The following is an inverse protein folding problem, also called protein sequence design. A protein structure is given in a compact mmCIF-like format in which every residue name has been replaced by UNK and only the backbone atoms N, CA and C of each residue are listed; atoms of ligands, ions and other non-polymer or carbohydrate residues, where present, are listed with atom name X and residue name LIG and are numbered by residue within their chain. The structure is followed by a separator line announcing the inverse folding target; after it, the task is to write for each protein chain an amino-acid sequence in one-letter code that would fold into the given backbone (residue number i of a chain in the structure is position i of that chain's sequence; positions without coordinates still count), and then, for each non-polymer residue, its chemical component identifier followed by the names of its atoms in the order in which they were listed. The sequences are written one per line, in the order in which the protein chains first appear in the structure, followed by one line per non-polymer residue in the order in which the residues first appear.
data_IF_267845858009
#
_entry.id   IF_267845858009
#
_cell.length_a   1.000
_cell.length_b   1.000
_cell.length_c   1.000
_cell.angle_alpha   90.00
_cell.angle_beta   90.00
_cell.angle_gamma   90.00
#
_symmetry.space_group_name_H-M   'P 1'
#
loop_
_entity.id
_entity.type
_entity.pdbx_description
1 polymer ?
2 non-polymer ?
3 water ?
#
# COMPACT_ATOMS: atom_id res chain seq x y z
N UNK A 29 13.10 23.27 32.21
CA UNK A 29 13.75 22.00 31.70
C UNK A 29 12.81 20.81 31.98
N UNK A 30 12.41 20.64 33.24
CA UNK A 30 11.54 19.52 33.68
C UNK A 30 10.15 19.87 33.17
N UNK A 31 9.83 21.16 33.22
CA UNK A 31 8.52 21.65 32.80
C UNK A 31 8.47 21.49 31.28
N UNK A 32 9.59 21.67 30.60
CA UNK A 32 9.65 21.59 29.11
C UNK A 32 9.47 20.13 28.70
N UNK A 33 10.06 19.21 29.45
CA UNK A 33 10.00 17.76 29.15
C UNK A 33 8.58 17.28 29.43
N UNK A 34 7.94 17.79 30.51
CA UNK A 34 6.50 17.56 30.79
C UNK A 34 5.66 18.19 29.68
N UNK A 35 5.98 19.41 29.24
CA UNK A 35 5.23 20.06 28.15
C UNK A 35 5.26 19.14 26.91
N UNK A 36 6.42 18.65 26.52
CA UNK A 36 6.53 17.79 25.29
C UNK A 36 5.59 16.59 25.41
N UNK A 37 5.63 15.89 26.54
CA UNK A 37 4.72 14.71 26.78
C UNK A 37 3.26 15.14 26.75
N UNK A 38 2.87 16.27 27.37
CA UNK A 38 1.47 16.73 27.34
C UNK A 38 1.02 17.02 25.90
N UNK A 39 1.88 17.63 25.10
CA UNK A 39 1.59 18.03 23.71
C UNK A 39 1.35 16.75 22.86
N UNK A 40 2.22 15.78 23.01
CA UNK A 40 2.10 14.50 22.24
C UNK A 40 0.79 13.82 22.66
N UNK A 41 0.54 13.71 23.97
CA UNK A 41 -0.68 13.10 24.52
C UNK A 41 -1.93 13.83 24.02
N UNK A 42 -1.93 15.15 24.09
CA UNK A 42 -3.09 15.96 23.67
C UNK A 42 -3.34 15.85 22.18
N UNK A 43 -2.28 15.88 21.38
CA UNK A 43 -2.42 15.88 19.91
C UNK A 43 -2.97 14.50 19.49
N UNK A 44 -2.39 13.47 20.09
CA UNK A 44 -2.79 12.07 19.85
C UNK A 44 -4.28 11.93 20.13
N UNK A 45 -4.72 12.48 21.26
CA UNK A 45 -6.14 12.39 21.67
C UNK A 45 -7.02 13.12 20.66
N UNK A 46 -6.75 14.40 20.42
CA UNK A 46 -7.66 15.22 19.59
C UNK A 46 -7.56 14.81 18.13
N UNK A 47 -6.37 14.61 17.57
CA UNK A 47 -6.24 14.16 16.16
C UNK A 47 -6.83 12.76 15.99
N UNK A 48 -6.67 11.90 16.99
CA UNK A 48 -7.31 10.56 17.00
C UNK A 48 -8.82 10.66 16.82
N UNK A 49 -9.46 11.62 17.48
CA UNK A 49 -10.94 11.79 17.47
C UNK A 49 -11.43 12.53 16.22
N UNK A 50 -10.76 13.61 15.79
CA UNK A 50 -11.30 14.52 14.77
C UNK A 50 -10.46 14.53 13.50
N UNK A 51 -9.25 13.96 13.50
CA UNK A 51 -8.39 14.01 12.31
C UNK A 51 -7.44 15.19 12.38
N UNK A 52 -6.25 15.00 11.82
CA UNK A 52 -5.18 16.01 11.74
C UNK A 52 -5.73 17.33 11.20
N UNK A 53 -6.47 17.28 10.10
CA UNK A 53 -6.87 18.49 9.35
C UNK A 53 -7.88 19.31 10.17
N UNK A 54 -8.55 18.73 11.17
CA UNK A 54 -9.68 19.37 11.91
C UNK A 54 -9.20 19.96 13.24
N UNK A 55 -7.95 19.81 13.65
CA UNK A 55 -7.49 20.34 14.96
C UNK A 55 -6.21 21.13 14.74
N UNK A 56 -6.19 22.41 15.12
CA UNK A 56 -5.01 23.26 15.00
C UNK A 56 -4.14 23.22 16.23
N UNK A 57 -2.92 23.72 16.09
CA UNK A 57 -1.92 23.71 17.18
C UNK A 57 -2.38 24.58 18.35
N UNK A 58 -3.10 25.72 18.17
CA UNK A 58 -3.59 26.47 19.34
C UNK A 58 -4.50 25.63 20.24
N UNK A 59 -5.44 24.89 19.66
CA UNK A 59 -6.36 23.99 20.40
C UNK A 59 -5.54 22.92 21.14
N UNK A 60 -4.52 22.34 20.52
CA UNK A 60 -3.65 21.32 21.18
C UNK A 60 -2.87 21.96 22.33
N UNK A 61 -2.33 23.17 22.17
CA UNK A 61 -1.60 23.86 23.26
C UNK A 61 -2.55 24.08 24.43
N UNK A 62 -3.79 24.49 24.16
CA UNK A 62 -4.85 24.71 25.20
C UNK A 62 -5.14 23.40 25.92
N UNK A 63 -5.37 22.32 25.17
CA UNK A 63 -5.64 20.96 25.68
C UNK A 63 -4.51 20.56 26.63
N UNK A 64 -3.26 20.83 26.28
CA UNK A 64 -2.06 20.45 27.05
C UNK A 64 -1.83 21.42 28.23
N UNK A 65 -2.49 22.57 28.24
CA UNK A 65 -2.34 23.61 29.29
C UNK A 65 -1.03 24.36 29.18
N UNK A 66 -0.51 24.57 27.98
CA UNK A 66 0.79 25.26 27.77
C UNK A 66 0.61 26.39 26.74
N UNK A 67 1.57 27.30 26.72
CA UNK A 67 1.53 28.48 25.83
C UNK A 67 1.99 28.05 24.44
N UNK A 68 1.63 28.84 23.45
CA UNK A 68 2.12 28.68 22.06
C UNK A 68 3.65 28.69 22.07
N UNK A 69 4.28 29.55 22.88
CA UNK A 69 5.74 29.64 22.92
C UNK A 69 6.36 28.33 23.40
N UNK A 70 5.75 27.68 24.39
CA UNK A 70 6.24 26.39 24.93
C UNK A 70 6.09 25.33 23.83
N UNK A 71 5.02 25.39 23.09
CA UNK A 71 4.75 24.38 22.03
C UNK A 71 5.73 24.57 20.88
N UNK A 72 5.98 25.82 20.47
CA UNK A 72 6.91 26.16 19.38
C UNK A 72 8.33 25.75 19.77
N UNK A 73 8.71 25.82 21.05
CA UNK A 73 10.06 25.43 21.51
C UNK A 73 10.25 23.92 21.28
N UNK A 74 9.19 23.14 21.40
CA UNK A 74 9.25 21.66 21.29
C UNK A 74 9.08 21.24 19.82
N UNK A 75 8.20 21.88 19.07
CA UNK A 75 7.81 21.43 17.71
C UNK A 75 7.85 22.61 16.77
N UNK A 76 8.69 22.51 15.74
CA UNK A 76 8.91 23.59 14.74
C UNK A 76 7.57 23.89 14.06
N UNK A 77 6.74 22.87 13.84
CA UNK A 77 5.43 23.07 13.19
C UNK A 77 4.48 21.89 13.48
N UNK A 78 3.27 22.01 13.00
CA UNK A 78 2.19 21.01 13.17
C UNK A 78 2.66 19.63 12.71
N UNK A 79 3.26 19.52 11.53
CA UNK A 79 3.70 18.21 10.98
C UNK A 79 4.79 17.58 11.88
N UNK A 80 5.66 18.36 12.54
CA UNK A 80 6.71 17.84 13.43
C UNK A 80 6.04 17.19 14.65
N UNK A 81 5.00 17.80 15.18
CA UNK A 81 4.26 17.21 16.32
C UNK A 81 3.59 15.92 15.84
N UNK A 82 3.00 15.94 14.64
CA UNK A 82 2.38 14.72 14.07
C UNK A 82 3.42 13.60 13.92
N UNK A 83 4.63 13.88 13.43
CA UNK A 83 5.65 12.80 13.30
C UNK A 83 5.86 12.14 14.67
N UNK A 84 5.92 12.90 15.76
CA UNK A 84 6.12 12.32 17.13
C UNK A 84 4.85 11.59 17.59
N UNK A 85 3.66 12.02 17.21
CA UNK A 85 2.40 11.28 17.54
C UNK A 85 2.44 9.92 16.84
N UNK A 86 2.81 9.91 15.56
CA UNK A 86 2.88 8.63 14.80
C UNK A 86 3.85 7.67 15.48
N UNK A 87 5.00 8.12 15.95
CA UNK A 87 5.98 7.24 16.64
C UNK A 87 5.33 6.56 17.84
N UNK A 88 4.63 7.31 18.70
CA UNK A 88 4.07 6.73 19.95
C UNK A 88 2.90 5.83 19.59
N UNK A 89 2.14 6.15 18.56
CA UNK A 89 1.01 5.28 18.13
C UNK A 89 1.56 3.99 17.51
N UNK A 90 2.58 4.06 16.66
CA UNK A 90 3.18 2.84 16.05
C UNK A 90 3.82 1.97 17.13
N UNK A 91 4.50 2.58 18.09
CA UNK A 91 5.10 1.82 19.22
C UNK A 91 3.99 1.04 19.91
N UNK A 92 2.84 1.63 20.12
CA UNK A 92 1.67 1.02 20.84
C UNK A 92 1.03 -0.06 19.97
N UNK A 93 0.91 0.18 18.66
CA UNK A 93 0.40 -0.84 17.69
C UNK A 93 1.28 -2.09 17.81
N UNK A 94 2.60 -1.95 17.74
CA UNK A 94 3.51 -3.13 17.73
C UNK A 94 3.52 -3.81 19.11
N UNK A 95 3.42 -3.06 20.20
CA UNK A 95 3.29 -3.60 21.58
C UNK A 95 2.01 -4.39 21.69
N UNK A 96 0.91 -3.89 21.17
CA UNK A 96 -0.39 -4.55 21.28
C UNK A 96 -0.39 -5.81 20.41
N UNK A 97 0.21 -5.73 19.23
CA UNK A 97 0.34 -6.95 18.39
C UNK A 97 1.08 -8.03 19.19
N UNK A 98 2.24 -7.71 19.76
CA UNK A 98 3.08 -8.69 20.52
C UNK A 98 2.29 -9.24 21.70
N UNK A 99 1.46 -8.42 22.35
CA UNK A 99 0.64 -8.81 23.52
C UNK A 99 -0.47 -9.78 23.08
N UNK A 100 -1.17 -9.47 21.98
CA UNK A 100 -2.25 -10.32 21.45
C UNK A 100 -1.68 -11.66 20.99
N UNK A 101 -0.52 -11.67 20.35
CA UNK A 101 0.12 -12.97 19.96
C UNK A 101 0.50 -13.76 21.23
N UNK A 102 1.07 -13.12 22.25
CA UNK A 102 1.43 -13.80 23.54
C UNK A 102 0.15 -14.30 24.22
N UNK A 103 -0.96 -13.56 24.16
CA UNK A 103 -2.23 -13.91 24.84
C UNK A 103 -2.97 -15.05 24.12
N UNK A 104 -2.62 -15.34 22.85
CA UNK A 104 -3.41 -16.25 22.02
C UNK A 104 -3.22 -17.69 22.49
N UNK A 105 -2.09 -17.98 23.16
CA UNK A 105 -1.66 -19.34 23.53
C UNK A 105 -0.95 -20.08 22.40
N UNK A 106 -0.63 -19.42 21.28
CA UNK A 106 0.05 -20.07 20.13
C UNK A 106 1.29 -20.85 20.63
N UNK A 107 1.35 -22.13 20.28
CA UNK A 107 2.39 -23.10 20.69
C UNK A 107 3.30 -23.45 19.51
N UNK A 108 2.93 -23.06 18.29
CA UNK A 108 3.78 -23.24 17.08
C UNK A 108 3.88 -21.93 16.33
N UNK A 109 4.97 -21.75 15.58
CA UNK A 109 5.08 -20.60 14.66
C UNK A 109 3.88 -20.40 13.73
N UNK A 110 3.28 -21.49 13.20
CA UNK A 110 2.11 -21.37 12.32
C UNK A 110 0.96 -20.76 13.10
N UNK A 111 0.73 -21.20 14.34
CA UNK A 111 -0.35 -20.61 15.16
C UNK A 111 -0.03 -19.15 15.56
N UNK A 112 1.24 -18.82 15.72
CA UNK A 112 1.68 -17.44 16.03
C UNK A 112 1.35 -16.56 14.83
N UNK A 113 1.58 -17.04 13.62
CA UNK A 113 1.26 -16.26 12.39
C UNK A 113 -0.27 -16.07 12.28
N UNK A 114 -1.06 -17.11 12.50
CA UNK A 114 -2.53 -17.01 12.48
C UNK A 114 -2.96 -15.93 13.49
N UNK A 115 -2.41 -15.97 14.70
CA UNK A 115 -2.78 -15.03 15.77
C UNK A 115 -2.36 -13.61 15.37
N UNK A 116 -1.18 -13.47 14.75
CA UNK A 116 -0.64 -12.15 14.35
C UNK A 116 -1.52 -11.54 13.26
N UNK A 117 -2.01 -12.34 12.30
CA UNK A 117 -2.90 -11.81 11.26
C UNK A 117 -4.21 -11.32 11.90
N UNK A 118 -4.81 -12.12 12.81
CA UNK A 118 -6.05 -11.70 13.54
C UNK A 118 -5.77 -10.44 14.37
N UNK A 119 -4.61 -10.39 15.02
CA UNK A 119 -4.22 -9.26 15.88
C UNK A 119 -4.10 -8.00 15.01
N UNK A 120 -3.53 -8.08 13.80
CA UNK A 120 -3.44 -6.88 12.93
C UNK A 120 -4.81 -6.32 12.62
N UNK A 121 -5.80 -7.15 12.27
CA UNK A 121 -7.16 -6.65 11.97
C UNK A 121 -7.77 -6.02 13.24
N UNK A 122 -7.47 -6.56 14.41
CA UNK A 122 -7.98 -6.03 15.69
C UNK A 122 -7.35 -4.66 15.93
N UNK A 123 -6.03 -4.58 15.83
CA UNK A 123 -5.27 -3.34 16.20
C UNK A 123 -5.60 -2.24 15.19
N UNK A 124 -5.59 -2.56 13.90
CA UNK A 124 -5.81 -1.54 12.84
C UNK A 124 -7.27 -1.07 12.86
N UNK A 125 -8.16 -1.82 13.54
CA UNK A 125 -9.60 -1.48 13.68
C UNK A 125 -9.82 -0.51 14.84
N UNK A 126 -8.82 -0.23 15.65
CA UNK A 126 -8.92 0.77 16.74
C UNK A 126 -9.17 2.11 16.07
N UNK A 127 -10.22 2.88 16.43
CA UNK A 127 -10.55 4.09 15.70
C UNK A 127 -9.40 5.14 15.67
N UNK A 128 -8.58 5.20 16.70
CA UNK A 128 -7.44 6.15 16.74
C UNK A 128 -6.38 5.67 15.73
N UNK A 129 -6.14 4.35 15.65
CA UNK A 129 -5.12 3.81 14.71
C UNK A 129 -5.64 4.05 13.29
N UNK A 130 -6.92 3.76 13.03
CA UNK A 130 -7.52 4.02 11.71
C UNK A 130 -7.27 5.48 11.34
N UNK A 131 -7.59 6.41 12.23
CA UNK A 131 -7.53 7.85 11.88
C UNK A 131 -6.07 8.30 11.69
N UNK A 132 -5.17 7.97 12.61
CA UNK A 132 -3.82 8.57 12.65
C UNK A 132 -2.91 7.83 11.67
N UNK A 133 -3.01 6.49 11.61
CA UNK A 133 -2.04 5.68 10.83
C UNK A 133 -2.60 5.42 9.42
N UNK A 134 -3.86 5.03 9.28
CA UNK A 134 -4.34 4.60 7.95
C UNK A 134 -4.78 5.84 7.14
N UNK A 135 -5.37 6.85 7.77
CA UNK A 135 -5.95 8.00 7.03
C UNK A 135 -4.97 9.16 7.00
N UNK A 136 -4.54 9.64 8.18
CA UNK A 136 -3.74 10.88 8.29
C UNK A 136 -2.26 10.65 7.88
N UNK A 137 -1.60 9.63 8.41
CA UNK A 137 -0.14 9.54 8.31
C UNK A 137 0.31 9.50 6.83
N UNK A 138 -0.35 8.74 5.92
CA UNK A 138 0.10 8.71 4.53
C UNK A 138 0.01 10.10 3.87
N UNK A 139 -0.93 10.94 4.31
CA UNK A 139 -1.12 12.30 3.76
C UNK A 139 -0.06 13.24 4.34
N UNK A 140 0.07 13.28 5.66
CA UNK A 140 0.90 14.27 6.38
C UNK A 140 2.38 13.95 6.18
N UNK A 141 2.76 12.66 6.23
CA UNK A 141 4.17 12.26 6.12
C UNK A 141 4.59 12.21 4.64
N UNK A 142 3.64 11.95 3.75
CA UNK A 142 3.90 11.60 2.34
C UNK A 142 4.30 10.16 2.22
N UNK A 143 4.31 9.67 0.98
CA UNK A 143 4.53 8.24 0.72
C UNK A 143 5.86 7.74 1.31
N UNK A 144 6.97 8.43 0.98
CA UNK A 144 8.34 7.98 1.34
C UNK A 144 8.42 7.89 2.87
N UNK A 145 8.02 8.99 3.54
CA UNK A 145 8.09 9.08 5.01
C UNK A 145 7.20 8.03 5.66
N UNK A 146 5.96 7.88 5.19
CA UNK A 146 5.02 6.88 5.75
C UNK A 146 5.60 5.46 5.62
N UNK A 147 6.10 5.12 4.44
CA UNK A 147 6.60 3.74 4.22
C UNK A 147 7.83 3.49 5.09
N UNK A 148 8.67 4.50 5.27
CA UNK A 148 9.89 4.32 6.10
C UNK A 148 9.46 3.99 7.53
N UNK A 149 8.50 4.72 8.07
CA UNK A 149 7.94 4.46 9.44
C UNK A 149 7.31 3.07 9.47
N UNK A 150 6.44 2.76 8.51
CA UNK A 150 5.70 1.48 8.45
C UNK A 150 6.70 0.32 8.48
N UNK A 151 7.74 0.42 7.66
CA UNK A 151 8.77 -0.64 7.55
C UNK A 151 9.54 -0.75 8.87
N UNK A 152 9.93 0.39 9.46
CA UNK A 152 10.77 0.37 10.68
C UNK A 152 10.00 -0.37 11.77
N UNK A 153 8.67 -0.27 11.80
CA UNK A 153 7.87 -0.87 12.89
C UNK A 153 7.45 -2.29 12.56
N UNK A 154 7.17 -2.63 11.30
CA UNK A 154 6.43 -3.89 10.97
C UNK A 154 7.35 -4.97 10.38
N UNK A 155 8.45 -4.57 9.72
CA UNK A 155 9.26 -5.57 8.98
C UNK A 155 9.89 -6.57 9.95
N UNK A 156 10.44 -6.09 11.06
CA UNK A 156 11.10 -6.94 12.08
C UNK A 156 10.20 -8.06 12.58
N UNK A 157 8.99 -7.74 13.05
CA UNK A 157 8.05 -8.73 13.60
C UNK A 157 7.69 -9.71 12.50
N UNK A 158 7.40 -9.20 11.29
CA UNK A 158 6.96 -10.06 10.16
C UNK A 158 8.08 -11.05 9.83
N UNK A 159 9.31 -10.56 9.70
CA UNK A 159 10.47 -11.39 9.32
C UNK A 159 10.74 -12.43 10.41
N UNK A 160 10.59 -12.06 11.69
CA UNK A 160 10.80 -12.99 12.82
C UNK A 160 9.79 -14.13 12.75
N UNK A 161 8.51 -13.83 12.51
CA UNK A 161 7.46 -14.88 12.45
C UNK A 161 7.76 -15.82 11.29
N UNK A 162 8.16 -15.27 10.13
CA UNK A 162 8.47 -16.11 8.95
C UNK A 162 9.67 -17.01 9.28
N UNK A 163 10.75 -16.42 9.81
CA UNK A 163 12.01 -17.17 10.09
C UNK A 163 11.70 -18.31 11.06
N UNK A 164 10.90 -18.07 12.10
CA UNK A 164 10.57 -19.12 13.10
C UNK A 164 9.76 -20.23 12.43
N UNK A 165 8.85 -19.89 11.51
CA UNK A 165 8.02 -20.91 10.83
C UNK A 165 8.89 -21.72 9.89
N UNK A 166 9.84 -21.10 9.19
CA UNK A 166 10.77 -21.87 8.29
C UNK A 166 11.61 -22.80 9.18
N UNK A 167 12.19 -22.30 10.27
CA UNK A 167 13.01 -23.12 11.21
C UNK A 167 12.23 -24.34 11.70
N UNK A 168 10.93 -24.21 11.96
CA UNK A 168 10.07 -25.27 12.52
C UNK A 168 9.60 -26.25 11.41
N UNK A 169 9.98 -26.02 10.16
CA UNK A 169 9.43 -26.79 9.02
C UNK A 169 7.95 -26.52 8.72
N UNK A 170 7.40 -25.37 9.12
CA UNK A 170 5.97 -25.04 8.88
C UNK A 170 5.79 -24.10 7.68
N UNK A 171 6.88 -23.66 7.10
CA UNK A 171 6.89 -22.82 5.87
C UNK A 171 8.11 -23.29 5.07
N UNK A 172 7.98 -23.44 3.76
CA UNK A 172 9.09 -23.83 2.85
C UNK A 172 10.24 -22.83 3.00
N UNK A 173 11.49 -23.32 2.99
CA UNK A 173 12.68 -22.45 2.94
C UNK A 173 12.59 -21.61 1.68
N UNK A 174 12.86 -20.33 1.84
CA UNK A 174 12.72 -19.29 0.81
C UNK A 174 13.31 -18.00 1.39
N UNK A 175 13.62 -17.01 0.52
CA UNK A 175 14.08 -15.71 0.98
C UNK A 175 12.97 -15.04 1.82
N UNK A 176 13.33 -14.59 3.00
CA UNK A 176 12.42 -14.03 4.03
C UNK A 176 11.89 -12.65 3.59
N UNK A 177 12.75 -11.76 3.12
CA UNK A 177 12.38 -10.35 2.87
C UNK A 177 11.29 -10.26 1.80
N UNK A 178 11.40 -10.92 0.62
CA UNK A 178 10.36 -10.83 -0.40
C UNK A 178 8.99 -11.31 0.10
N UNK A 179 8.95 -12.43 0.83
CA UNK A 179 7.68 -12.98 1.37
C UNK A 179 7.11 -11.96 2.37
N UNK A 180 7.96 -11.43 3.25
CA UNK A 180 7.53 -10.43 4.27
C UNK A 180 6.90 -9.22 3.56
N UNK A 181 7.56 -8.71 2.53
CA UNK A 181 7.12 -7.46 1.83
C UNK A 181 5.78 -7.72 1.14
N UNK A 182 5.60 -8.87 0.49
CA UNK A 182 4.33 -9.20 -0.20
C UNK A 182 3.22 -9.33 0.84
N UNK A 183 3.50 -10.00 1.96
CA UNK A 183 2.45 -10.15 3.00
C UNK A 183 2.14 -8.78 3.61
N UNK A 184 3.12 -7.95 3.83
CA UNK A 184 2.84 -6.59 4.40
C UNK A 184 1.93 -5.84 3.41
N UNK A 185 2.18 -5.90 2.12
CA UNK A 185 1.30 -5.31 1.09
C UNK A 185 -0.12 -5.82 1.19
N UNK A 186 -0.30 -7.15 1.34
CA UNK A 186 -1.60 -7.80 1.51
C UNK A 186 -2.27 -7.27 2.79
N UNK A 187 -1.53 -7.20 3.90
CA UNK A 187 -2.10 -6.85 5.23
C UNK A 187 -2.42 -5.35 5.31
N UNK A 188 -1.59 -4.49 4.74
CA UNK A 188 -1.83 -3.02 4.63
C UNK A 188 -3.09 -2.81 3.78
N UNK A 189 -3.25 -3.52 2.65
CA UNK A 189 -4.46 -3.36 1.80
C UNK A 189 -5.69 -3.86 2.58
N UNK A 190 -5.59 -4.97 3.30
CA UNK A 190 -6.70 -5.52 4.10
C UNK A 190 -7.17 -4.43 5.07
N UNK A 191 -6.24 -3.80 5.78
CA UNK A 191 -6.59 -2.79 6.82
C UNK A 191 -7.27 -1.58 6.16
N UNK A 192 -6.75 -1.13 5.02
CA UNK A 192 -7.30 0.06 4.36
C UNK A 192 -8.67 -0.27 3.78
N UNK A 193 -8.87 -1.47 3.24
CA UNK A 193 -10.17 -1.94 2.71
C UNK A 193 -11.21 -1.87 3.83
N UNK A 194 -10.89 -2.38 5.02
CA UNK A 194 -11.82 -2.34 6.20
C UNK A 194 -12.01 -0.88 6.63
N UNK A 195 -10.95 -0.09 6.72
CA UNK A 195 -11.01 1.31 7.20
C UNK A 195 -11.99 2.12 6.34
N UNK A 196 -12.13 1.82 5.05
CA UNK A 196 -12.90 2.70 4.11
C UNK A 196 -14.20 2.00 3.68
N UNK A 197 -14.53 0.84 4.22
CA UNK A 197 -15.69 0.03 3.79
C UNK A 197 -16.98 0.72 4.24
N UNK A 198 -18.05 0.59 3.43
CA UNK A 198 -19.45 0.97 3.81
C UNK A 198 -19.90 0.14 5.02
N UNK A 199 -19.56 -1.15 5.09
CA UNK A 199 -19.93 -2.02 6.25
C UNK A 199 -18.64 -2.64 6.81
N UNK A 200 -17.91 -1.91 7.69
CA UNK A 200 -16.61 -2.35 8.17
C UNK A 200 -16.67 -3.68 8.92
N UNK A 201 -17.77 -3.93 9.63
CA UNK A 201 -17.91 -5.18 10.42
C UNK A 201 -17.90 -6.38 9.45
N UNK A 202 -18.65 -6.29 8.36
CA UNK A 202 -18.70 -7.35 7.32
C UNK A 202 -17.37 -7.39 6.56
N UNK A 203 -16.79 -6.25 6.20
CA UNK A 203 -15.49 -6.18 5.50
C UNK A 203 -14.41 -6.86 6.36
N UNK A 204 -14.42 -6.62 7.65
CA UNK A 204 -13.45 -7.24 8.57
C UNK A 204 -13.65 -8.75 8.61
N UNK A 205 -14.89 -9.23 8.77
CA UNK A 205 -15.15 -10.69 8.83
C UNK A 205 -14.69 -11.34 7.51
N UNK A 206 -15.06 -10.76 6.37
CA UNK A 206 -14.75 -11.36 5.04
C UNK A 206 -13.24 -11.29 4.76
N UNK A 207 -12.60 -10.17 5.09
CA UNK A 207 -11.14 -10.00 4.92
C UNK A 207 -10.39 -10.98 5.81
N UNK A 208 -10.84 -11.21 7.04
CA UNK A 208 -10.19 -12.17 7.96
C UNK A 208 -10.26 -13.57 7.32
N UNK A 209 -11.40 -13.90 6.74
CA UNK A 209 -11.58 -15.23 6.08
C UNK A 209 -10.59 -15.36 4.92
N UNK A 210 -10.46 -14.35 4.07
CA UNK A 210 -9.60 -14.54 2.86
C UNK A 210 -8.15 -14.59 3.36
N UNK A 211 -7.74 -13.78 4.33
CA UNK A 211 -6.34 -13.82 4.81
C UNK A 211 -6.05 -15.19 5.44
N UNK A 212 -6.99 -15.73 6.20
CA UNK A 212 -6.78 -17.03 6.88
C UNK A 212 -6.59 -18.11 5.81
N UNK A 213 -7.39 -18.09 4.76
CA UNK A 213 -7.25 -19.06 3.63
C UNK A 213 -5.88 -18.91 2.97
N UNK A 214 -5.43 -17.68 2.77
CA UNK A 214 -4.16 -17.37 2.08
C UNK A 214 -3.00 -17.94 2.90
N UNK A 215 -3.00 -17.73 4.21
CA UNK A 215 -1.87 -18.20 5.05
C UNK A 215 -2.01 -19.71 5.22
N UNK A 216 -3.22 -20.24 5.37
CA UNK A 216 -3.38 -21.71 5.56
C UNK A 216 -2.95 -22.47 4.28
N UNK A 217 -3.04 -21.87 3.11
CA UNK A 217 -2.50 -22.41 1.85
C UNK A 217 -0.98 -22.53 1.85
N UNK A 218 -0.26 -21.73 2.63
CA UNK A 218 1.23 -21.75 2.64
C UNK A 218 1.80 -22.45 3.86
N UNK A 219 1.08 -22.49 4.96
CA UNK A 219 1.58 -23.05 6.22
C UNK A 219 1.40 -24.56 6.25
N UNK A 220 2.46 -25.25 6.59
CA UNK A 220 2.42 -26.70 6.88
C UNK A 220 2.13 -26.82 8.38
N UNK A 221 0.87 -26.78 8.75
CA UNK A 221 0.44 -26.82 10.16
C UNK A 221 -0.32 -25.55 10.51
N UNK B 31 -9.29 20.86 -30.58
CA UNK B 31 -8.84 22.23 -30.20
C UNK B 31 -7.99 22.15 -28.92
N UNK B 32 -8.65 22.33 -27.79
CA UNK B 32 -8.18 22.02 -26.42
C UNK B 32 -7.80 20.54 -26.35
N UNK B 33 -8.57 19.68 -27.01
CA UNK B 33 -8.39 18.22 -27.01
C UNK B 33 -7.01 17.86 -27.58
N UNK B 34 -6.60 18.52 -28.68
CA UNK B 34 -5.29 18.33 -29.32
C UNK B 34 -4.18 18.82 -28.38
N UNK B 35 -4.34 19.99 -27.76
CA UNK B 35 -3.37 20.51 -26.79
C UNK B 35 -3.20 19.49 -25.64
N UNK B 36 -4.31 19.02 -25.08
CA UNK B 36 -4.28 18.09 -23.93
C UNK B 36 -3.51 16.83 -24.32
N UNK B 37 -3.86 16.23 -25.46
CA UNK B 37 -3.23 14.98 -25.94
C UNK B 37 -1.73 15.21 -26.14
N UNK B 38 -1.31 16.33 -26.76
CA UNK B 38 0.14 16.59 -26.94
C UNK B 38 0.86 16.69 -25.57
N UNK B 39 0.24 17.35 -24.61
CA UNK B 39 0.83 17.56 -23.26
C UNK B 39 0.93 16.21 -22.54
N UNK B 40 -0.12 15.41 -22.58
CA UNK B 40 -0.13 14.09 -21.91
C UNK B 40 0.94 13.19 -22.53
N UNK B 41 1.03 13.17 -23.85
CA UNK B 41 2.00 12.32 -24.59
C UNK B 41 3.42 12.76 -24.19
N UNK B 42 3.67 14.07 -24.21
CA UNK B 42 4.99 14.60 -23.91
C UNK B 42 5.37 14.35 -22.46
N UNK B 43 4.42 14.47 -21.55
CA UNK B 43 4.67 14.32 -20.10
C UNK B 43 5.00 12.86 -19.81
N UNK B 44 4.21 11.96 -20.40
CA UNK B 44 4.42 10.50 -20.27
C UNK B 44 5.84 10.17 -20.76
N UNK B 45 6.23 10.75 -21.90
CA UNK B 45 7.59 10.49 -22.44
C UNK B 45 8.67 10.97 -21.47
N UNK B 46 8.66 12.24 -21.12
CA UNK B 46 9.77 12.85 -20.36
C UNK B 46 9.76 12.37 -18.90
N UNK B 47 8.59 12.31 -18.26
CA UNK B 47 8.50 11.82 -16.87
C UNK B 47 8.84 10.31 -16.82
N UNK B 48 8.46 9.57 -17.85
CA UNK B 48 8.85 8.14 -17.96
C UNK B 48 10.36 7.93 -17.93
N UNK B 49 11.11 8.82 -18.58
CA UNK B 49 12.60 8.71 -18.67
C UNK B 49 13.27 9.26 -17.42
N UNK B 50 12.84 10.43 -16.91
CA UNK B 50 13.62 11.18 -15.88
C UNK B 50 12.91 11.25 -14.53
N UNK B 51 11.61 10.97 -14.48
CA UNK B 51 10.85 11.08 -13.25
C UNK B 51 10.16 12.41 -13.16
N UNK B 52 9.00 12.40 -12.53
CA UNK B 52 8.14 13.57 -12.26
C UNK B 52 8.97 14.70 -11.69
N UNK B 53 9.79 14.42 -10.67
CA UNK B 53 10.47 15.47 -9.88
C UNK B 53 11.52 16.20 -10.74
N UNK B 54 12.01 15.57 -11.82
CA UNK B 54 13.16 16.06 -12.62
C UNK B 54 12.71 16.81 -13.88
N UNK B 55 11.42 16.90 -14.18
CA UNK B 55 11.00 17.62 -15.42
C UNK B 55 9.88 18.60 -15.05
N UNK B 56 10.08 19.85 -15.42
CA UNK B 56 9.13 20.95 -15.19
C UNK B 56 8.14 21.09 -16.32
N UNK B 57 7.07 21.82 -16.06
CA UNK B 57 5.99 22.00 -17.06
C UNK B 57 6.52 22.76 -18.29
N UNK B 58 7.42 23.76 -18.19
CA UNK B 58 7.93 24.41 -19.41
C UNK B 58 8.62 23.42 -20.39
N UNK B 59 9.43 22.48 -19.88
CA UNK B 59 10.08 21.47 -20.76
C UNK B 59 9.02 20.59 -21.42
N UNK B 60 7.96 20.22 -20.70
CA UNK B 60 6.83 19.45 -21.29
C UNK B 60 6.10 20.28 -22.36
N UNK B 61 5.90 21.57 -22.14
CA UNK B 61 5.21 22.47 -23.10
C UNK B 61 6.04 22.48 -24.39
N UNK B 62 7.38 22.53 -24.27
CA UNK B 62 8.33 22.55 -25.42
C UNK B 62 8.22 21.23 -26.18
N UNK B 63 8.28 20.11 -25.46
CA UNK B 63 8.19 18.76 -26.05
C UNK B 63 6.87 18.67 -26.85
N UNK B 64 5.78 19.21 -26.32
CA UNK B 64 4.43 19.16 -26.91
C UNK B 64 4.26 20.18 -28.04
N UNK B 65 5.12 21.19 -28.13
CA UNK B 65 5.00 22.29 -29.10
C UNK B 65 3.88 23.24 -28.74
N UNK B 66 3.62 23.48 -27.46
CA UNK B 66 2.55 24.47 -27.08
C UNK B 66 3.15 25.52 -26.15
N UNK B 67 2.46 26.65 -25.97
CA UNK B 67 2.94 27.73 -25.09
C UNK B 67 2.58 27.38 -23.65
N UNK B 68 3.30 27.97 -22.72
CA UNK B 68 3.02 27.90 -21.26
C UNK B 68 1.56 28.30 -21.02
N UNK B 69 1.07 29.34 -21.70
CA UNK B 69 -0.31 29.83 -21.54
C UNK B 69 -1.33 28.78 -21.95
N UNK B 70 -1.11 28.13 -23.08
CA UNK B 70 -2.02 27.08 -23.59
C UNK B 70 -2.02 25.92 -22.58
N UNK B 71 -0.85 25.58 -22.04
CA UNK B 71 -0.72 24.44 -21.11
C UNK B 71 -1.45 24.77 -19.81
N UNK B 72 -1.26 25.98 -19.27
CA UNK B 72 -1.85 26.40 -17.97
C UNK B 72 -3.37 26.41 -18.06
N UNK B 73 -3.92 26.71 -19.24
CA UNK B 73 -5.38 26.68 -19.50
C UNK B 73 -5.91 25.25 -19.33
N UNK B 74 -5.10 24.25 -19.68
CA UNK B 74 -5.54 22.82 -19.65
C UNK B 74 -5.26 22.21 -18.28
N UNK B 75 -4.12 22.56 -17.68
CA UNK B 75 -3.64 21.95 -16.42
C UNK B 75 -3.13 23.07 -15.52
N UNK B 76 -3.87 23.33 -14.44
CA UNK B 76 -3.58 24.37 -13.43
C UNK B 76 -2.19 24.13 -12.86
N UNK B 77 -1.82 22.87 -12.69
CA UNK B 77 -0.52 22.56 -12.08
C UNK B 77 -0.03 21.19 -12.55
N UNK B 78 1.19 20.93 -12.15
CA UNK B 78 1.96 19.76 -12.55
C UNK B 78 1.23 18.49 -12.14
N UNK B 79 0.73 18.42 -10.90
CA UNK B 79 0.04 17.22 -10.39
C UNK B 79 -1.22 16.91 -11.21
N UNK B 80 -1.92 17.92 -11.72
CA UNK B 80 -3.14 17.70 -12.55
C UNK B 80 -2.74 16.97 -13.84
N UNK B 81 -1.64 17.41 -14.47
CA UNK B 81 -1.18 16.75 -15.71
C UNK B 81 -0.74 15.31 -15.37
N UNK B 82 -0.04 15.12 -14.25
CA UNK B 82 0.36 13.76 -13.80
C UNK B 82 -0.87 12.85 -13.64
N UNK B 83 -1.95 13.34 -13.01
CA UNK B 83 -3.18 12.52 -12.85
C UNK B 83 -3.66 12.01 -14.20
N UNK B 84 -3.68 12.85 -15.24
CA UNK B 84 -4.12 12.44 -16.60
C UNK B 84 -3.10 11.45 -17.22
N UNK B 85 -1.80 11.63 -16.98
CA UNK B 85 -0.76 10.70 -17.49
C UNK B 85 -0.98 9.30 -16.87
N UNK B 86 -1.18 9.25 -15.55
CA UNK B 86 -1.44 7.95 -14.86
C UNK B 86 -2.64 7.25 -15.46
N UNK B 87 -3.72 7.95 -15.77
CA UNK B 87 -4.94 7.33 -16.36
C UNK B 87 -4.54 6.59 -17.65
N UNK B 88 -3.80 7.27 -18.55
CA UNK B 88 -3.49 6.74 -19.90
C UNK B 88 -2.50 5.58 -19.75
N UNK B 89 -1.56 5.70 -18.82
CA UNK B 89 -0.56 4.64 -18.60
C UNK B 89 -1.25 3.41 -18.01
N UNK B 90 -2.12 3.57 -17.00
CA UNK B 90 -2.79 2.41 -16.37
C UNK B 90 -3.73 1.74 -17.38
N UNK B 91 -4.41 2.51 -18.23
CA UNK B 91 -5.23 1.94 -19.33
C UNK B 91 -4.35 1.02 -20.21
N UNK B 92 -3.16 1.50 -20.58
CA UNK B 92 -2.20 0.76 -21.45
C UNK B 92 -1.68 -0.49 -20.73
N UNK B 93 -1.36 -0.36 -19.43
CA UNK B 93 -0.87 -1.50 -18.62
C UNK B 93 -1.93 -2.61 -18.64
N UNK B 94 -3.19 -2.28 -18.42
CA UNK B 94 -4.27 -3.30 -18.31
C UNK B 94 -4.52 -3.93 -19.70
N UNK B 95 -4.44 -3.14 -20.78
CA UNK B 95 -4.57 -3.64 -22.17
C UNK B 95 -3.44 -4.63 -22.46
N UNK B 96 -2.22 -4.28 -22.08
CA UNK B 96 -1.02 -5.10 -22.34
C UNK B 96 -1.15 -6.43 -21.57
N UNK B 97 -1.55 -6.33 -20.31
CA UNK B 97 -1.73 -7.56 -19.52
C UNK B 97 -2.79 -8.46 -20.15
N UNK B 98 -3.95 -7.92 -20.51
CA UNK B 98 -5.07 -8.67 -21.13
C UNK B 98 -4.56 -9.39 -22.38
N UNK B 99 -3.68 -8.77 -23.16
CA UNK B 99 -3.12 -9.36 -24.41
C UNK B 99 -2.22 -10.56 -24.07
N UNK B 100 -1.30 -10.38 -23.12
CA UNK B 100 -0.39 -11.45 -22.64
C UNK B 100 -1.20 -12.64 -22.09
N UNK B 101 -2.24 -12.38 -21.30
CA UNK B 101 -3.07 -13.48 -20.73
C UNK B 101 -3.79 -14.21 -21.88
N UNK B 102 -4.33 -13.49 -22.87
CA UNK B 102 -5.07 -14.11 -24.00
C UNK B 102 -4.11 -14.98 -24.83
N UNK B 103 -2.85 -14.58 -24.95
CA UNK B 103 -1.81 -15.27 -25.75
C UNK B 103 -1.03 -16.31 -24.93
N UNK B 104 -1.23 -16.40 -23.61
CA UNK B 104 -0.35 -17.22 -22.72
C UNK B 104 -0.54 -18.72 -23.00
N UNK B 105 -1.70 -19.12 -23.52
CA UNK B 105 -2.10 -20.52 -23.71
C UNK B 105 -2.69 -21.12 -22.45
N UNK B 106 -3.08 -20.28 -21.47
CA UNK B 106 -3.72 -20.77 -20.23
C UNK B 106 -4.93 -21.63 -20.61
N UNK B 107 -4.99 -22.85 -20.09
CA UNK B 107 -5.98 -23.90 -20.45
C UNK B 107 -7.15 -23.86 -19.47
N UNK B 108 -6.95 -23.33 -18.26
CA UNK B 108 -7.97 -23.28 -17.19
C UNK B 108 -7.92 -21.90 -16.54
N UNK B 109 -9.01 -21.49 -15.86
CA UNK B 109 -8.99 -20.27 -15.05
C UNK B 109 -7.83 -20.16 -14.04
N UNK B 110 -7.42 -21.27 -13.41
CA UNK B 110 -6.27 -21.26 -12.48
C UNK B 110 -5.01 -20.84 -13.26
N UNK B 111 -4.81 -21.40 -14.45
CA UNK B 111 -3.63 -21.04 -15.28
C UNK B 111 -3.76 -19.61 -15.79
N UNK B 112 -4.98 -19.09 -15.99
CA UNK B 112 -5.19 -17.68 -16.39
C UNK B 112 -4.72 -16.75 -15.26
N UNK B 113 -4.99 -17.10 -14.02
CA UNK B 113 -4.51 -16.30 -12.85
C UNK B 113 -2.97 -16.32 -12.82
N UNK B 114 -2.37 -17.50 -12.95
CA UNK B 114 -0.90 -17.65 -12.96
C UNK B 114 -0.32 -16.78 -14.09
N UNK B 115 -0.90 -16.82 -15.30
CA UNK B 115 -0.41 -16.03 -16.45
C UNK B 115 -0.57 -14.53 -16.15
N UNK B 116 -1.67 -14.12 -15.52
CA UNK B 116 -1.93 -12.69 -15.19
C UNK B 116 -0.85 -12.17 -14.22
N UNK B 117 -0.45 -12.98 -13.24
CA UNK B 117 0.63 -12.60 -12.30
C UNK B 117 1.94 -12.42 -13.08
N UNK B 118 2.32 -13.38 -13.93
CA UNK B 118 3.54 -13.29 -14.79
C UNK B 118 3.43 -12.07 -15.73
N UNK B 119 2.25 -11.81 -16.29
CA UNK B 119 2.01 -10.62 -17.15
C UNK B 119 2.31 -9.33 -16.37
N UNK B 120 1.81 -9.25 -15.14
CA UNK B 120 2.08 -8.04 -14.32
C UNK B 120 3.59 -7.89 -14.03
N UNK B 121 4.29 -8.93 -13.64
CA UNK B 121 5.76 -8.85 -13.40
C UNK B 121 6.45 -8.41 -14.70
N UNK B 122 6.00 -8.89 -15.85
CA UNK B 122 6.59 -8.51 -17.18
C UNK B 122 6.37 -7.01 -17.39
N UNK B 123 5.12 -6.59 -17.36
CA UNK B 123 4.73 -5.20 -17.74
C UNK B 123 5.30 -4.18 -16.73
N UNK B 124 5.29 -4.52 -15.44
CA UNK B 124 5.85 -3.68 -14.33
C UNK B 124 7.34 -3.44 -14.53
N UNK B 125 8.02 -4.31 -15.27
CA UNK B 125 9.46 -4.16 -15.55
C UNK B 125 9.75 -3.18 -16.69
N UNK B 126 8.74 -2.74 -17.43
CA UNK B 126 8.91 -1.66 -18.45
C UNK B 126 9.40 -0.42 -17.71
N UNK B 127 10.53 0.20 -18.10
CA UNK B 127 11.11 1.32 -17.37
C UNK B 127 10.14 2.50 -17.17
N UNK B 128 9.28 2.75 -18.14
CA UNK B 128 8.30 3.87 -18.05
C UNK B 128 7.26 3.51 -16.99
N UNK B 129 6.78 2.27 -16.95
CA UNK B 129 5.76 1.82 -15.96
C UNK B 129 6.42 1.88 -14.57
N UNK B 130 7.62 1.34 -14.44
CA UNK B 130 8.39 1.43 -13.17
C UNK B 130 8.45 2.89 -12.70
N UNK B 131 8.88 3.81 -13.56
CA UNK B 131 9.04 5.22 -13.13
C UNK B 131 7.68 5.89 -12.81
N UNK B 132 6.69 5.78 -13.70
CA UNK B 132 5.45 6.57 -13.54
C UNK B 132 4.55 5.92 -12.47
N UNK B 133 4.42 4.60 -12.50
CA UNK B 133 3.36 3.93 -11.71
C UNK B 133 3.97 3.47 -10.38
N UNK B 134 5.16 2.89 -10.40
CA UNK B 134 5.67 2.25 -9.17
C UNK B 134 6.42 3.30 -8.31
N UNK B 135 7.11 4.26 -8.91
CA UNK B 135 7.94 5.23 -8.15
C UNK B 135 7.20 6.55 -7.97
N UNK B 136 6.78 7.19 -9.05
CA UNK B 136 6.18 8.55 -9.01
C UNK B 136 4.73 8.50 -8.49
N UNK B 137 3.87 7.60 -8.96
CA UNK B 137 2.41 7.71 -8.70
C UNK B 137 2.14 7.65 -7.21
N UNK B 138 2.77 6.75 -6.42
CA UNK B 138 2.51 6.72 -4.97
C UNK B 138 2.90 8.04 -4.29
N UNK B 139 3.93 8.72 -4.78
CA UNK B 139 4.45 9.97 -4.14
C UNK B 139 3.50 11.11 -4.50
N UNK B 140 3.15 11.24 -5.78
CA UNK B 140 2.35 12.40 -6.27
C UNK B 140 0.88 12.23 -5.84
N UNK B 141 0.34 11.03 -5.97
CA UNK B 141 -1.09 10.75 -5.69
C UNK B 141 -1.29 10.49 -4.21
N UNK B 142 -0.28 10.00 -3.49
CA UNK B 142 -0.47 9.48 -2.11
C UNK B 142 -1.04 8.08 -2.11
N UNK B 143 -0.99 7.36 -0.99
CA UNK B 143 -1.49 5.96 -0.89
C UNK B 143 -2.99 5.91 -1.30
N UNK B 144 -3.83 6.81 -0.81
CA UNK B 144 -5.30 6.78 -1.06
C UNK B 144 -5.54 6.96 -2.56
N UNK B 145 -4.93 7.99 -3.15
CA UNK B 145 -5.03 8.30 -4.59
C UNK B 145 -4.52 7.14 -5.45
N UNK B 146 -3.36 6.58 -5.10
CA UNK B 146 -2.79 5.43 -5.83
C UNK B 146 -3.77 4.26 -5.80
N UNK B 147 -4.30 3.93 -4.61
CA UNK B 147 -5.22 2.78 -4.45
C UNK B 147 -6.46 2.98 -5.31
N UNK B 148 -6.97 4.20 -5.33
CA UNK B 148 -8.21 4.51 -6.09
C UNK B 148 -7.98 4.21 -7.56
N UNK B 149 -6.86 4.67 -8.11
CA UNK B 149 -6.51 4.44 -9.55
C UNK B 149 -6.30 2.94 -9.78
N UNK B 150 -5.51 2.30 -8.92
CA UNK B 150 -5.23 0.85 -9.01
C UNK B 150 -6.53 0.06 -9.09
N UNK B 151 -7.46 0.36 -8.21
CA UNK B 151 -8.76 -0.33 -8.09
C UNK B 151 -9.57 -0.07 -9.36
N UNK B 152 -9.67 1.16 -9.79
CA UNK B 152 -10.50 1.50 -10.96
C UNK B 152 -10.01 0.73 -12.19
N UNK B 153 -8.70 0.53 -12.32
CA UNK B 153 -8.14 -0.11 -13.53
C UNK B 153 -8.07 -1.62 -13.39
N UNK B 154 -7.90 -2.19 -12.20
CA UNK B 154 -7.57 -3.63 -12.08
C UNK B 154 -8.67 -4.44 -11.38
N UNK B 155 -9.58 -3.84 -10.63
CA UNK B 155 -10.55 -4.63 -9.82
C UNK B 155 -11.45 -5.49 -10.73
N UNK B 156 -11.97 -4.93 -11.82
CA UNK B 156 -12.77 -5.67 -12.82
C UNK B 156 -12.09 -6.94 -13.34
N UNK B 157 -10.86 -6.84 -13.87
CA UNK B 157 -10.14 -8.00 -14.44
C UNK B 157 -9.89 -9.00 -13.30
N UNK B 158 -9.47 -8.51 -12.14
CA UNK B 158 -9.13 -9.39 -10.97
C UNK B 158 -10.39 -10.13 -10.52
N UNK B 159 -11.53 -9.45 -10.40
CA UNK B 159 -12.78 -10.10 -9.94
C UNK B 159 -13.21 -11.15 -10.97
N UNK B 160 -13.06 -10.87 -12.27
CA UNK B 160 -13.40 -11.82 -13.36
C UNK B 160 -12.53 -13.07 -13.23
N UNK B 161 -11.21 -12.94 -13.03
CA UNK B 161 -10.29 -14.10 -12.90
C UNK B 161 -10.72 -14.96 -11.71
N UNK B 162 -11.03 -14.32 -10.59
CA UNK B 162 -11.47 -15.05 -9.35
C UNK B 162 -12.80 -15.77 -9.66
N UNK B 163 -13.78 -15.06 -10.21
CA UNK B 163 -15.14 -15.61 -10.51
C UNK B 163 -14.98 -16.85 -11.40
N UNK B 164 -14.15 -16.78 -12.44
CA UNK B 164 -14.00 -17.91 -13.39
C UNK B 164 -13.34 -19.09 -12.67
N UNK B 165 -12.39 -18.84 -11.78
CA UNK B 165 -11.69 -19.93 -11.05
C UNK B 165 -12.68 -20.58 -10.07
N UNK B 166 -13.53 -19.79 -9.38
CA UNK B 166 -14.57 -20.37 -8.48
C UNK B 166 -15.55 -21.21 -9.32
N UNK B 167 -16.03 -20.68 -10.46
CA UNK B 167 -16.98 -21.37 -11.36
C UNK B 167 -16.41 -22.72 -11.80
N UNK B 168 -15.11 -22.80 -12.07
CA UNK B 168 -14.41 -24.02 -12.56
C UNK B 168 -14.08 -24.97 -11.40
N UNK B 169 -14.45 -24.63 -10.17
CA UNK B 169 -14.10 -25.37 -8.94
C UNK B 169 -12.62 -25.38 -8.63
N UNK B 170 -11.85 -24.37 -9.05
CA UNK B 170 -10.37 -24.35 -8.82
C UNK B 170 -10.01 -23.36 -7.71
N UNK B 171 -11.01 -22.70 -7.13
CA UNK B 171 -10.82 -21.73 -6.02
C UNK B 171 -12.05 -21.84 -5.16
N UNK B 172 -11.88 -21.89 -3.84
CA UNK B 172 -12.99 -21.97 -2.87
C UNK B 172 -13.98 -20.82 -3.10
N UNK B 173 -15.28 -21.11 -3.05
CA UNK B 173 -16.35 -20.08 -2.97
C UNK B 173 -16.00 -19.19 -1.76
N UNK B 174 -15.95 -17.89 -1.96
CA UNK B 174 -15.52 -16.94 -0.90
C UNK B 174 -15.90 -15.55 -1.36
N UNK B 175 -15.81 -14.52 -0.49
CA UNK B 175 -16.07 -13.15 -0.90
C UNK B 175 -15.08 -12.77 -2.01
N UNK B 176 -15.57 -12.42 -3.19
CA UNK B 176 -14.75 -12.07 -4.38
C UNK B 176 -14.05 -10.71 -4.17
N UNK B 177 -14.76 -9.67 -3.73
CA UNK B 177 -14.17 -8.30 -3.64
C UNK B 177 -13.03 -8.28 -2.63
N UNK B 178 -13.17 -8.80 -1.38
CA UNK B 178 -12.07 -8.75 -0.43
C UNK B 178 -10.83 -9.52 -0.96
N UNK B 179 -11.02 -10.68 -1.55
CA UNK B 179 -9.86 -11.46 -2.10
C UNK B 179 -9.20 -10.65 -3.21
N UNK B 180 -9.99 -10.06 -4.11
CA UNK B 180 -9.46 -9.23 -5.22
C UNK B 180 -8.62 -8.08 -4.67
N UNK B 181 -9.13 -7.39 -3.64
CA UNK B 181 -8.45 -6.22 -3.06
C UNK B 181 -7.12 -6.65 -2.45
N UNK B 182 -7.09 -7.74 -1.68
CA UNK B 182 -5.87 -8.24 -1.01
C UNK B 182 -4.87 -8.64 -2.10
N UNK B 183 -5.31 -9.34 -3.15
CA UNK B 183 -4.37 -9.77 -4.22
C UNK B 183 -3.82 -8.53 -4.93
N UNK B 184 -4.66 -7.55 -5.24
CA UNK B 184 -4.16 -6.31 -5.89
C UNK B 184 -3.09 -5.66 -5.00
N UNK B 185 -3.35 -5.56 -3.68
CA UNK B 185 -2.39 -4.98 -2.74
C UNK B 185 -1.09 -5.76 -2.73
N UNK B 186 -1.16 -7.10 -2.74
CA UNK B 186 0.01 -7.98 -2.73
C UNK B 186 0.79 -7.77 -4.04
N UNK B 187 0.12 -7.73 -5.19
CA UNK B 187 0.83 -7.64 -6.49
C UNK B 187 1.46 -6.24 -6.70
N UNK B 188 0.76 -5.18 -6.28
CA UNK B 188 1.32 -3.81 -6.36
C UNK B 188 2.55 -3.71 -5.45
N UNK B 189 2.50 -4.29 -4.25
CA UNK B 189 3.68 -4.24 -3.34
C UNK B 189 4.83 -5.07 -3.91
N UNK B 190 4.53 -6.24 -4.49
CA UNK B 190 5.54 -7.10 -5.14
C UNK B 190 6.30 -6.27 -6.17
N UNK B 191 5.57 -5.57 -7.03
CA UNK B 191 6.18 -4.78 -8.12
C UNK B 191 7.04 -3.64 -7.56
N UNK B 192 6.54 -2.95 -6.55
CA UNK B 192 7.28 -1.83 -5.91
C UNK B 192 8.55 -2.35 -5.22
N UNK B 193 8.50 -3.53 -4.60
CA UNK B 193 9.68 -4.15 -3.96
C UNK B 193 10.77 -4.37 -5.04
N UNK B 194 10.39 -4.92 -6.19
CA UNK B 194 11.33 -5.16 -7.33
C UNK B 194 11.82 -3.80 -7.84
N UNK B 195 10.93 -2.82 -8.03
CA UNK B 195 11.27 -1.49 -8.60
C UNK B 195 12.41 -0.85 -7.80
N UNK B 196 12.45 -1.04 -6.48
CA UNK B 196 13.37 -0.28 -5.58
C UNK B 196 14.51 -1.19 -5.08
N UNK B 197 14.62 -2.42 -5.55
CA UNK B 197 15.61 -3.40 -5.00
C UNK B 197 17.01 -3.03 -5.52
N UNK B 198 18.05 -3.28 -4.71
CA UNK B 198 19.49 -3.15 -5.08
C UNK B 198 19.78 -4.12 -6.24
N UNK B 199 19.19 -5.32 -6.24
CA UNK B 199 19.40 -6.36 -7.30
C UNK B 199 18.04 -6.74 -7.87
N UNK B 200 17.49 -5.95 -8.83
CA UNK B 200 16.15 -6.16 -9.36
C UNK B 200 15.93 -7.53 -10.00
N UNK B 201 16.97 -8.06 -10.63
CA UNK B 201 16.88 -9.35 -11.35
C UNK B 201 16.59 -10.45 -10.30
N UNK B 202 17.34 -10.45 -9.18
CA UNK B 202 17.17 -11.45 -8.11
C UNK B 202 15.85 -11.16 -7.36
N UNK B 203 15.54 -9.89 -7.08
CA UNK B 203 14.27 -9.50 -6.43
C UNK B 203 13.09 -10.00 -7.28
N UNK B 204 13.14 -9.83 -8.60
CA UNK B 204 12.06 -10.30 -9.50
C UNK B 204 11.92 -11.82 -9.41
N UNK B 205 13.04 -12.56 -9.45
CA UNK B 205 12.99 -14.04 -9.44
C UNK B 205 12.38 -14.52 -8.12
N UNK B 206 12.87 -13.99 -7.00
CA UNK B 206 12.45 -14.39 -5.63
C UNK B 206 10.99 -13.99 -5.41
N UNK B 207 10.60 -12.78 -5.85
CA UNK B 207 9.20 -12.30 -5.73
C UNK B 207 8.26 -13.16 -6.56
N UNK B 208 8.63 -13.53 -7.79
CA UNK B 208 7.75 -14.39 -8.64
C UNK B 208 7.50 -15.71 -7.90
N UNK B 209 8.52 -16.26 -7.25
CA UNK B 209 8.41 -17.54 -6.51
C UNK B 209 7.40 -17.38 -5.37
N UNK B 210 7.52 -16.30 -4.59
CA UNK B 210 6.58 -16.01 -3.47
C UNK B 210 5.15 -15.96 -4.01
N UNK B 211 4.94 -15.19 -5.10
CA UNK B 211 3.58 -14.98 -5.63
C UNK B 211 3.00 -16.31 -6.11
N UNK B 212 3.83 -17.14 -6.74
CA UNK B 212 3.35 -18.43 -7.28
C UNK B 212 2.89 -19.33 -6.11
N UNK B 213 3.67 -19.38 -5.04
CA UNK B 213 3.37 -20.18 -3.81
C UNK B 213 2.04 -19.70 -3.19
N UNK B 214 1.88 -18.38 -3.10
CA UNK B 214 0.70 -17.72 -2.49
C UNK B 214 -0.56 -18.10 -3.29
N UNK B 215 -0.48 -17.97 -4.61
CA UNK B 215 -1.53 -18.27 -5.61
C UNK B 215 -1.89 -19.77 -5.49
N UNK B 216 -0.88 -20.61 -5.55
CA UNK B 216 -1.08 -22.09 -5.62
C UNK B 216 -1.73 -22.60 -4.31
N UNK B 217 -1.47 -21.93 -3.19
CA UNK B 217 -2.12 -22.25 -1.90
C UNK B 217 -3.62 -22.00 -1.89
N UNK B 218 -4.14 -21.15 -2.79
CA UNK B 218 -5.59 -20.85 -2.93
C UNK B 218 -6.24 -21.73 -4.01
N UNK B 219 -5.46 -22.14 -5.00
CA UNK B 219 -5.98 -22.84 -6.19
C UNK B 219 -5.97 -24.36 -5.93
N UNK B 220 -7.00 -25.04 -6.40
CA UNK B 220 -7.34 -26.43 -5.95
C UNK B 220 -6.81 -27.43 -6.99
N UNK B 221 -6.02 -28.42 -6.54
CA UNK B 221 -5.73 -29.68 -7.25
C UNK B 221 -4.30 -30.17 -7.07
X LIG C 1 0.00 -1.11 -10.68
X LIG C 1 -3.34 -1.13 -12.09
X LIG C 1 -2.18 -1.04 -13.06
X LIG C 1 -0.70 -2.27 -11.37
X LIG C 1 -1.00 -1.93 -12.82
X LIG C 1 -1.88 -2.62 -10.61
X LIG C 1 -2.91 -1.61 -10.72
X LIG C 1 -2.26 -0.34 -10.23
X LIG C 1 -0.89 0.11 -10.60
X LIG C 1 -2.09 -0.14 -13.89
X LIG C 1 -2.54 -3.92 -10.98
X LIG C 1 -1.70 -5.07 -10.52
X LIG C 1 -2.44 -6.32 -10.77
X LIG C 1 -1.79 -7.31 -11.44
X LIG C 1 -2.36 -8.52 -11.73
X LIG C 1 -3.65 -8.73 -11.35
X LIG C 1 -4.36 -10.27 -11.66
X LIG C 1 -4.30 -7.77 -10.64
X LIG C 1 -3.72 -6.56 -10.36
#
# INVERSE_FOLDING_TARGET
MGSSHHHHHHSSGLVPRGSHMEIKRRTQEERSAATREALITGARKLWGLRGYAEVGTPEIATEAGVTRGAMYHQFADKAALFRDVVEVVEQDVMARMATLVAASGAATPADAIRAAVDAWLEVSGDPEVRQLILLDAPVVLGWAGFRDVAQRYSLGMTEQLITEAIRAGQLARQPVRPLAQVLIGALDEAAMFIATADDPKRARRETRQVLRRLIDGMLNG
MGSSHHHHHHSSGLVPRGSHMEIKRRTQEERSAATREALITGARKLWGLRGYAEVGTPEIATEAGVTRGAMYHQFADKAALFRDVVEVVEQDVMARMATLVAASGAATPADAIRAAVDAWLEVSGDPEVRQLILLDAPVVLGWAGFRDVAQRYSLGMTEQLITEAIRAGQLARQPVRPLAQVLIGALDEAAMFIATADDPKRARRETRQVLRRLIDGMLNG
GO5 C4 C5 C6 C7 C8 N C1 C2 C3 O CA CB CG CD1 CE1 CZ CL1 CE2 CD2
#
